data_IF_305944537331
#
_entry.id   IF_305944537331
#
_cell.length_a   1.000
_cell.length_b   1.000
_cell.length_c   1.000
_cell.angle_alpha   90.00
_cell.angle_beta   90.00
_cell.angle_gamma   90.00
#
_symmetry.space_group_name_H-M   'P 1'
#
loop_
_entity.id
_entity.type
_entity.pdbx_description
1 polymer ?
#
# COMPACT_ATOMS: atom_id res chain seq x y z
N UNK A 1 -11.08 -9.28 5.98
CA UNK A 1 -9.86 -9.04 6.05
C UNK A 1 -9.34 -10.44 4.22
N UNK A 2 -8.93 -9.69 3.65
CA UNK A 2 -8.14 -10.25 2.34
C UNK A 2 -7.42 -11.30 3.04
N UNK A 3 -6.54 -12.01 3.40
CA UNK A 3 -6.02 -13.09 4.30
C UNK A 3 -6.74 -13.75 5.21
N UNK A 4 -5.83 -14.96 5.59
CA UNK A 4 -6.01 -15.67 6.80
C UNK A 4 -5.29 -15.13 7.97
N UNK A 5 -5.47 -15.12 9.67
CA UNK A 5 -4.97 -14.50 10.61
C UNK A 5 -3.71 -15.31 10.87
N UNK A 6 -3.86 -16.93 10.44
CA UNK A 6 -3.08 -18.03 10.55
C UNK A 6 -1.98 -17.47 9.88
N UNK A 7 -1.72 -16.72 8.39
CA UNK A 7 -0.52 -16.85 8.12
C UNK A 7 0.50 -16.37 8.23
N UNK A 8 0.60 -15.27 9.37
CA UNK A 8 1.42 -14.14 9.72
C UNK A 8 2.38 -15.37 10.73
N UNK A 9 1.79 -16.60 11.50
CA UNK A 9 2.65 -17.36 11.62
C UNK A 9 3.52 -18.46 10.64
N UNK A 10 2.81 -18.55 9.84
CA UNK A 10 3.39 -19.21 8.73
C UNK A 10 4.75 -18.24 8.14
N UNK A 11 4.46 -16.96 8.16
CA UNK A 11 5.42 -16.04 7.03
C UNK A 11 6.61 -15.50 8.66
N UNK A 12 6.83 -16.08 9.60
CA UNK A 12 7.57 -16.18 10.90
C UNK A 12 8.09 -16.97 10.73
N UNK A 13 8.06 -18.30 10.35
CA UNK A 13 8.59 -19.64 9.82
C UNK A 13 9.68 -19.42 9.26
N UNK A 14 10.86 -18.90 9.36
CA UNK A 14 12.44 -18.55 8.64
C UNK A 14 12.47 -19.96 8.19
N UNK A 15 12.20 -21.14 8.55
CA UNK A 15 12.47 -22.66 7.81
C UNK A 15 11.76 -23.09 6.43
N UNK A 16 10.13 -22.74 6.72
CA UNK A 16 9.44 -22.71 5.64
C UNK A 16 9.57 -22.02 4.50
N UNK A 17 9.96 -20.33 4.85
CA UNK A 17 9.63 -19.40 4.05
C UNK A 17 10.91 -18.22 4.67
N UNK A 18 12.18 -19.10 3.64
CA UNK A 18 13.21 -18.09 3.87
C UNK A 18 13.18 -16.62 3.71
N UNK A 19 12.48 -15.98 3.16
CA UNK A 19 12.36 -14.90 2.14
C UNK A 19 11.17 -13.58 2.44
N UNK A 20 11.32 -12.52 2.95
CA UNK A 20 10.45 -12.13 3.06
C UNK A 20 9.86 -11.30 1.57
N UNK A 21 8.17 -11.67 1.78
CA UNK A 21 7.53 -11.37 0.19
C UNK A 21 7.57 -9.76 0.01
N UNK A 22 7.39 -9.18 -1.14
CA UNK A 22 6.99 -8.39 -1.12
C UNK A 22 6.24 -7.48 -1.17
N UNK A 23 6.39 -6.45 -0.25
CA UNK A 23 4.84 -5.75 0.33
C UNK A 23 4.75 -4.44 -0.35
N UNK A 24 4.17 -3.20 -0.80
CA UNK A 24 4.08 -2.07 -0.94
C UNK A 24 4.62 -1.65 0.71
N UNK A 25 4.80 -0.34 0.42
CA UNK A 25 4.86 0.21 1.94
C UNK A 25 3.99 0.96 2.40
N UNK A 26 3.71 1.09 3.43
CA UNK A 26 2.30 1.85 3.78
C UNK A 26 2.52 3.29 3.35
N UNK A 27 1.73 3.92 3.50
CA UNK A 27 1.51 4.92 3.27
C UNK A 27 2.19 6.28 3.81
N UNK A 28 3.35 7.35 3.67
CA UNK A 28 3.35 7.86 5.25
C UNK A 28 2.70 8.54 5.55
N UNK A 29 1.48 9.68 4.91
CA UNK A 29 0.26 9.95 5.08
C UNK A 29 -0.36 10.27 6.74
N UNK A 30 -0.48 8.58 6.85
CA UNK A 30 -1.33 8.69 7.87
C UNK A 30 -0.30 8.24 9.29
N UNK A 31 0.63 8.16 8.92
CA UNK A 31 1.84 7.90 9.78
C UNK A 31 2.19 9.43 10.56
N UNK A 32 1.35 9.14 11.69
CA UNK A 32 1.78 10.96 12.79
C UNK A 32 2.57 10.47 14.15
N UNK A 33 3.49 10.89 14.17
CA UNK A 33 4.20 10.75 15.63
C UNK A 33 3.18 11.81 16.25
N UNK A 34 2.26 10.85 17.29
CA UNK A 34 1.80 11.57 18.23
C UNK A 34 1.84 11.98 19.49
N UNK A 35 2.73 11.12 20.42
CA UNK A 35 3.45 11.10 21.44
C UNK A 35 4.83 11.07 21.73
N UNK A 36 5.76 11.70 22.06
CA UNK A 36 6.73 11.54 22.56
C UNK A 36 7.19 11.94 24.01
N UNK A 37 7.31 10.39 25.14
CA UNK A 37 7.35 10.11 26.59
C UNK A 37 8.87 10.85 26.79
N UNK A 38 9.52 11.31 27.76
CA UNK A 38 10.29 11.54 28.38
C UNK A 38 10.47 10.85 29.86
N UNK A 39 10.71 10.35 30.24
CA UNK A 39 11.04 9.13 31.88
C UNK A 39 11.05 10.38 32.80
N UNK A 40 12.41 11.63 32.64
CA UNK A 40 12.75 11.86 34.04
C UNK A 40 12.66 13.28 33.76
N UNK A 41 11.92 14.10 32.48
CA UNK A 41 11.43 15.60 32.44
C UNK A 41 10.08 15.55 32.65
N UNK A 42 9.76 16.75 33.62
CA UNK A 42 8.24 16.73 33.59
C UNK A 42 7.91 18.43 33.07
N UNK A 43 7.23 18.73 31.78
CA UNK A 43 6.99 19.64 31.46
C UNK A 43 6.14 20.54 32.15
N UNK A 44 6.16 21.34 32.73
CA UNK A 44 5.43 22.86 33.11
C UNK A 44 4.67 23.45 31.79
N UNK A 45 3.32 23.41 31.77
CA UNK A 45 2.63 24.24 30.75
C UNK A 45 1.59 25.51 31.41
N UNK A 46 2.45 26.41 30.21
CA UNK A 46 1.21 27.87 30.78
C UNK A 46 0.23 27.76 30.32
N UNK A 47 -1.01 28.40 31.13
CA UNK A 47 -2.38 28.45 30.64
C UNK A 47 -2.09 29.05 29.41
N UNK A 48 -1.71 30.30 29.04
CA UNK A 48 -1.29 31.13 27.71
C UNK A 48 -1.08 30.26 26.59
N UNK A 49 0.00 29.28 27.03
CA UNK A 49 0.38 28.91 25.86
C UNK A 49 -0.67 27.73 25.40
N UNK A 50 -1.04 26.99 26.22
CA UNK A 50 -2.15 26.01 25.76
C UNK A 50 -3.00 26.44 25.04
N UNK A 51 -3.83 28.05 25.73
CA UNK A 51 -4.55 28.55 25.00
C UNK A 51 -4.42 28.81 23.61
N UNK A 52 -2.83 29.46 23.37
CA UNK A 52 -2.96 29.81 22.03
C UNK A 52 -2.91 28.71 21.03
N UNK A 53 -2.34 27.22 21.47
CA UNK A 53 -2.15 26.00 20.74
C UNK A 53 -3.65 25.78 20.39
N UNK A 54 -4.48 25.94 21.39
CA UNK A 54 -5.71 25.39 21.20
C UNK A 54 -6.56 25.98 20.15
N UNK A 55 -6.55 27.44 20.16
CA UNK A 55 -6.83 28.21 19.48
C UNK A 55 -6.90 27.71 17.45
N UNK A 56 -5.26 27.62 17.29
CA UNK A 56 -4.63 27.28 16.38
C UNK A 56 -4.91 25.87 15.96
N UNK A 57 -5.08 25.17 16.50
CA UNK A 57 -5.72 23.84 16.04
C UNK A 57 -6.88 23.79 16.01
N UNK A 58 -7.95 24.34 17.02
CA UNK A 58 -9.23 24.66 16.40
C UNK A 58 -9.47 25.48 14.76
N UNK A 59 -8.79 26.29 14.85
CA UNK A 59 -8.38 27.07 13.18
C UNK A 59 -8.32 26.18 12.33
N UNK A 60 -6.90 25.36 11.98
CA UNK A 60 -6.85 24.73 11.64
C UNK A 60 -7.56 23.51 11.09
N UNK A 61 -8.25 22.75 12.32
CA UNK A 61 -9.45 22.15 11.84
C UNK A 61 -10.74 22.65 11.18
N UNK A 62 -11.33 23.64 11.45
CA UNK A 62 -11.84 24.46 10.59
C UNK A 62 -11.87 24.41 8.76
N UNK A 63 -10.58 24.46 8.99
CA UNK A 63 -10.26 25.28 7.47
C UNK A 63 -10.31 23.93 6.79
N UNK A 64 -9.81 22.78 7.28
CA UNK A 64 -9.52 21.39 6.82
C UNK A 64 -10.58 20.85 6.65
N UNK A 65 -11.70 20.69 7.42
CA UNK A 65 -13.03 20.62 7.53
C UNK A 65 -13.67 21.01 6.47
N UNK A 66 -13.91 22.44 6.42
CA UNK A 66 -14.39 22.85 5.23
C UNK A 66 -13.46 22.48 3.57
N UNK A 67 -12.35 22.57 3.97
CA UNK A 67 -11.54 21.81 2.61
C UNK A 67 -12.49 20.57 2.01
N UNK A 68 -12.60 19.66 3.29
CA UNK A 68 -13.51 18.10 2.91
C UNK A 68 -14.49 18.24 2.50
N UNK A 69 -15.33 19.72 2.77
CA UNK A 69 -16.72 19.51 2.90
C UNK A 69 -17.06 20.12 1.43
N UNK A 70 -16.41 20.83 1.14
CA UNK A 70 -15.71 21.12 -0.34
C UNK A 70 -15.69 20.14 -1.38
N UNK A 71 -14.73 19.19 -1.29
CA UNK A 71 -14.63 18.12 -1.97
C UNK A 71 -15.55 17.20 -1.76
N UNK A 72 -16.54 16.74 -0.86
CA UNK A 72 -17.31 16.09 -0.27
C UNK A 72 -18.57 16.54 -1.50
N UNK A 73 -18.81 17.68 -1.23
CA UNK A 73 -20.02 18.10 -2.02
C UNK A 73 -20.12 18.14 -3.45
N UNK A 74 -18.25 18.18 -3.66
CA UNK A 74 -18.05 18.07 -5.17
C UNK A 74 -18.48 16.83 -5.70
N UNK A 75 -17.59 15.78 -4.93
CA UNK A 75 -18.27 14.65 -5.12
C UNK A 75 -19.41 13.87 -5.36
N UNK A 76 -20.14 14.51 -4.55
CA UNK A 76 -22.09 14.31 -4.16
C UNK A 76 -22.53 15.14 -5.48
N UNK A 77 -22.17 16.19 -5.97
CA UNK A 77 -22.96 16.83 -6.88
C UNK A 77 -22.41 16.05 -8.69
N UNK A 78 -21.32 15.40 -8.47
CA UNK A 78 -21.07 14.60 -9.46
C UNK A 78 -22.27 13.03 -9.84
N UNK A 79 -22.74 12.44 -7.99
CA UNK A 79 -23.56 11.47 -8.61
C UNK A 79 -24.49 11.06 -9.38
N UNK A 80 -25.39 12.74 -9.63
CA UNK A 80 -26.47 12.93 -10.48
C UNK A 80 -26.04 13.15 -11.53
N UNK A 81 -24.90 13.07 -12.55
CA UNK A 81 -24.33 13.65 -13.61
C UNK A 81 -24.58 12.47 -14.81
N UNK A 82 -25.48 12.25 -15.55
CA UNK A 82 -25.97 11.45 -16.97
C UNK A 82 -24.44 11.02 -17.32
N UNK A 83 -24.27 9.83 -17.43
CA UNK A 83 -23.47 9.21 -18.32
C UNK A 83 -23.69 7.83 -19.24
N UNK A 84 -23.07 8.05 -20.82
CA UNK A 84 -23.69 6.98 -21.48
C UNK A 84 -23.50 5.43 -21.29
N UNK A 85 -24.66 4.28 -21.25
CA UNK A 85 -24.62 3.29 -21.04
C UNK A 85 -23.34 2.61 -21.70
N UNK A 86 -23.25 2.71 -22.80
CA UNK A 86 -21.93 2.50 -23.89
C UNK A 86 -20.67 2.68 -23.40
N UNK A 87 -20.26 3.77 -22.93
CA UNK A 87 -19.63 4.48 -22.43
C UNK A 87 -18.96 3.69 -20.98
N UNK A 88 -19.93 3.52 -20.12
CA UNK A 88 -19.93 2.43 -18.90
C UNK A 88 -19.80 1.10 -19.45
N UNK A 89 -19.74 0.87 -19.96
CA UNK A 89 -20.03 -0.48 -20.80
C UNK A 89 -18.46 -0.17 -21.31
N UNK A 90 -18.02 0.46 -21.91
CA UNK A 90 -16.74 0.14 -22.92
C UNK A 90 -15.51 0.47 -21.48
N UNK A 91 -15.31 1.47 -20.52
CA UNK A 91 -14.75 1.73 -19.45
C UNK A 91 -14.70 0.21 -18.71
N UNK A 92 -16.14 -0.20 -18.42
CA UNK A 92 -15.64 -1.30 -17.22
C UNK A 92 -14.63 -2.35 -18.30
N UNK A 93 -15.35 -2.82 -19.76
CA UNK A 93 -14.17 -3.62 -20.24
C UNK A 93 -13.23 -3.32 -20.67
N UNK A 94 -12.66 -2.27 -20.90
CA UNK A 94 -11.08 -1.72 -20.71
C UNK A 94 -10.32 -1.85 -19.20
N UNK A 95 -10.89 -1.73 -18.34
CA UNK A 95 -10.92 -1.90 -16.79
C UNK A 95 -10.80 -3.31 -16.72
N UNK A 96 -11.63 -4.47 -17.09
CA UNK A 96 -10.95 -5.57 -16.77
C UNK A 96 -10.71 -6.06 -17.46
N UNK A 97 -10.11 -5.81 -18.61
CA UNK A 97 -9.14 -6.31 -19.37
C UNK A 97 -7.43 -6.06 -19.35
N UNK A 98 -6.92 -4.48 -18.79
CA UNK A 98 -6.05 -4.56 -17.76
C UNK A 98 -5.86 -5.30 -16.89
N UNK A 99 -6.85 -5.52 -15.84
CA UNK A 99 -6.97 -6.53 -14.89
C UNK A 99 -6.36 -7.90 -14.92
N UNK A 100 -6.84 -8.46 -16.27
CA UNK A 100 -6.65 -9.60 -16.36
C UNK A 100 -5.41 -9.67 -17.53
N UNK A 101 -4.73 -8.57 -18.05
CA UNK A 101 -3.33 -8.46 -18.52
C UNK A 101 -2.34 -8.64 -17.10
N UNK A 102 -2.94 -7.94 -16.40
CA UNK A 102 -1.75 -7.69 -14.85
C UNK A 102 -1.44 -9.19 -14.25
N UNK A 103 -2.67 -9.99 -14.03
CA UNK A 103 -3.29 -11.08 -13.48
C UNK A 103 -2.41 -12.31 -14.42
N UNK A 104 -2.47 -12.34 -15.45
CA UNK A 104 -1.85 -13.57 -16.23
C UNK A 104 -0.48 -13.65 -16.45
N UNK A 105 0.18 -11.88 -16.58
CA UNK A 105 1.82 -11.37 -16.02
C UNK A 105 2.47 -12.23 -14.89
N UNK A 106 1.41 -12.57 -13.89
CA UNK A 106 1.65 -13.06 -12.62
C UNK A 106 1.33 -14.43 -12.09
N UNK A 107 0.52 -15.07 -13.18
CA UNK A 107 0.27 -16.79 -13.43
C UNK A 107 -0.33 -17.34 -12.11
N UNK A 108 -1.16 -16.95 -11.25
CA UNK A 108 -2.03 -16.97 -10.25
C UNK A 108 -3.33 -16.49 -9.88
N UNK A 109 -4.19 -16.66 -11.10
CA UNK A 109 -5.65 -16.60 -10.49
C UNK A 109 -6.33 -17.18 -12.08
N UNK A 110 -7.83 -18.21 -11.61
CA UNK A 110 -8.47 -18.75 -12.77
C UNK A 110 -9.54 -17.56 -13.86
N UNK A 111 -8.31 -17.51 -15.03
CA UNK A 111 -9.18 -16.79 -16.19
C UNK A 111 -10.43 -17.00 -16.41
N UNK A 112 -10.80 -18.02 -16.07
CA UNK A 112 -12.36 -18.64 -16.38
C UNK A 112 -13.57 -18.37 -15.70
N UNK A 113 -13.15 -17.50 -13.89
CA UNK A 113 -13.89 -16.26 -13.36
C UNK A 113 -14.09 -14.91 -14.32
N UNK A 114 -13.09 -14.71 -14.84
CA UNK A 114 -12.93 -12.87 -15.31
C UNK A 114 -13.59 -13.65 -16.92
N UNK A 115 -13.40 -14.38 -17.08
CA UNK A 115 -14.09 -14.44 -19.08
C UNK A 115 -15.29 -14.46 -19.09
N UNK A 116 -16.25 -15.36 -17.46
CA UNK A 116 -17.45 -15.41 -17.01
C UNK A 116 -18.01 -13.74 -16.80
N UNK A 117 -17.04 -13.09 -16.04
CA UNK A 117 -17.66 -11.96 -15.96
C UNK A 117 -17.33 -10.59 -17.37
N UNK A 118 -16.78 -10.86 -17.98
CA UNK A 118 -16.82 -9.95 -19.34
C UNK A 118 -17.69 -11.06 -20.03
N UNK A 119 -18.89 -11.88 -20.34
CA UNK A 119 -19.52 -13.05 -20.68
C UNK A 119 -20.94 -12.20 -20.18
N UNK A 120 -20.75 -11.62 -19.13
CA UNK A 120 -22.28 -11.31 -18.23
C UNK A 120 -22.26 -10.03 -18.25
N UNK A 121 -21.68 -9.26 -19.42
CA UNK A 121 -21.36 -7.89 -18.44
C UNK A 121 -22.49 -7.10 -18.60
N UNK A 122 -23.71 -7.91 -20.21
CA UNK A 122 -24.54 -7.21 -20.23
C UNK A 122 -25.96 -7.19 -19.00
N UNK A 123 -25.66 -8.33 -18.26
CA UNK A 123 -26.75 -8.43 -18.05
C UNK A 123 -26.70 -8.35 -16.25
N UNK A 124 -27.66 -7.30 -15.77
CA UNK A 124 -28.00 -6.89 -14.57
C UNK A 124 -27.88 -5.07 -14.35
N UNK A 125 -27.57 -4.18 -15.55
CA UNK A 125 -27.55 -2.92 -16.36
C UNK A 125 -28.98 -2.99 -16.11
N UNK A 126 -29.73 -1.98 -15.34
CA UNK A 126 -31.34 -1.55 -15.09
C UNK A 126 -31.48 -0.92 -16.34
N UNK A 127 -32.57 -1.84 -17.21
CA UNK A 127 -33.38 -1.65 -18.59
C UNK A 127 -34.22 -0.67 -18.46
N UNK A 128 -32.93 0.30 -18.73
CA UNK A 128 -33.86 1.77 -18.87
C UNK A 128 -34.12 1.60 -20.42
N UNK A 129 -35.36 1.84 -20.86
CA UNK A 129 -35.25 2.73 -22.12
C UNK A 129 -34.76 3.72 -23.26
N UNK A 130 -33.78 4.73 -21.85
CA UNK A 130 -33.31 5.62 -22.19
C UNK A 130 -31.09 5.16 -22.07
N UNK A 131 -31.03 5.84 -23.21
CA UNK A 131 -29.36 5.53 -23.02
C UNK A 131 -28.31 6.41 -21.97
N UNK A 132 -29.38 6.84 -21.28
CA UNK A 132 -28.32 7.59 -20.14
C UNK A 132 -29.02 6.94 -18.65
N UNK A 133 -28.15 6.89 -18.16
CA UNK A 133 -28.14 6.86 -16.66
C UNK A 133 -27.20 7.52 -15.68
N UNK A 134 -27.84 7.81 -14.40
CA UNK A 134 -27.36 8.97 -13.71
C UNK A 134 -25.90 7.74 -12.95
N UNK A 135 -24.73 8.80 -12.47
CA UNK A 135 -23.71 8.47 -12.42
C UNK A 135 -23.30 7.45 -10.98
N UNK A 136 -24.35 7.61 -10.36
CA UNK A 136 -24.41 7.06 -9.13
C UNK A 136 -25.06 5.56 -9.63
N UNK A 137 -25.72 5.38 -10.00
CA UNK A 137 -26.66 3.74 -10.78
C UNK A 137 -25.53 3.40 -11.41
N UNK A 138 -24.55 4.04 -12.04
CA UNK A 138 -23.04 3.32 -13.08
C UNK A 138 -22.24 2.93 -11.88
N UNK A 139 -22.30 3.89 -10.78
CA UNK A 139 -21.07 3.07 -9.78
C UNK A 139 -21.39 2.34 -8.49
N UNK A 140 -22.97 1.92 -9.00
CA UNK A 140 -23.49 0.72 -7.94
C UNK A 140 -23.05 -0.51 -8.72
N UNK A 141 -23.43 -0.30 -10.03
CA UNK A 141 -23.05 -1.52 -11.09
C UNK A 141 -21.94 -1.90 -11.31
N UNK A 142 -21.21 -0.75 -11.03
CA UNK A 142 -19.38 -0.81 -11.33
C UNK A 142 -18.80 -1.38 -9.89
N UNK A 143 -19.43 -1.41 -8.91
CA UNK A 143 -18.74 -2.02 -7.59
C UNK A 143 -19.55 -3.37 -7.51
N UNK A 144 -20.80 -3.69 -8.32
CA UNK A 144 -20.84 -5.00 -8.27
C UNK A 144 -19.85 -5.88 -8.94
N UNK A 145 -19.17 -5.25 -10.09
CA UNK A 145 -18.03 -5.83 -10.83
C UNK A 145 -16.50 -6.05 -10.40
N UNK A 146 -16.62 -5.20 -8.90
CA UNK A 146 -15.59 -4.86 -8.41
C UNK A 146 -14.81 -3.65 -8.51
N UNK A 147 -15.20 -3.10 -9.19
CA UNK A 147 -14.78 -1.68 -9.72
C UNK A 147 -15.21 -0.50 -9.19
N UNK A 148 -14.51 0.28 -8.35
CA UNK A 148 -14.80 1.45 -7.03
C UNK A 148 -13.74 2.61 -7.24
N UNK A 149 -14.51 3.96 -7.34
CA UNK A 149 -13.25 4.65 -7.38
C UNK A 149 -12.31 4.49 -6.46
N UNK A 150 -10.99 4.48 -6.08
CA UNK A 150 -10.06 4.51 -5.06
C UNK A 150 -9.21 5.47 -5.43
N UNK A 151 -8.82 6.54 -3.94
CA UNK A 151 -7.68 7.08 -3.61
C UNK A 151 -6.35 6.47 -4.55
N UNK A 152 -6.22 5.24 -3.97
CA UNK A 152 -5.45 4.23 -4.93
C UNK A 152 -5.50 3.82 -6.38
N UNK A 153 -6.61 4.29 -6.79
CA UNK A 153 -7.34 3.44 -8.52
C UNK A 153 -6.63 4.43 -9.53
N UNK A 154 -5.95 5.65 -9.26
CA UNK A 154 -4.70 5.92 -10.38
C UNK A 154 -3.70 4.82 -10.96
N UNK A 155 -3.74 4.09 -9.61
CA UNK A 155 -2.44 2.69 -9.79
C UNK A 155 -3.34 1.37 -9.33
N UNK A 156 -3.67 0.72 -10.78
CA UNK A 156 -4.73 -0.38 -10.63
C UNK A 156 -4.03 -1.89 -9.77
N UNK A 157 -3.68 -1.61 -8.30
CA UNK A 157 -2.87 -2.57 -7.33
C UNK A 157 -4.42 -4.06 -7.50
N UNK A 158 -3.37 -4.68 -7.67
CA UNK A 158 -4.71 -6.23 -7.72
C UNK A 158 -3.65 -6.67 -6.55
N UNK A 159 -4.77 -7.10 -5.57
CA UNK A 159 -4.52 -7.72 -4.61
C UNK A 159 -3.84 -9.59 -5.13
N UNK A 160 -2.23 -9.71 -4.61
CA UNK A 160 -1.96 -10.88 -4.53
C UNK A 160 -1.40 -11.81 -3.51
N UNK A 161 -2.35 -12.81 -2.83
CA UNK A 161 -2.20 -13.03 -1.82
C UNK A 161 -0.76 -13.28 -1.41
N UNK A 162 -0.77 -13.45 -0.05
CA UNK A 162 1.00 -13.15 0.56
C UNK A 162 1.86 -14.16 0.24
N UNK A 163 1.53 -15.41 0.08
CA UNK A 163 2.20 -16.60 -0.28
C UNK A 163 2.68 -16.62 -1.99
N UNK A 164 1.91 -15.83 -2.64
CA UNK A 164 2.21 -16.19 -4.18
C UNK A 164 3.20 -14.84 -4.49
N UNK A 165 3.76 -13.69 -3.66
CA UNK A 165 4.13 -12.44 -3.82
C UNK A 165 5.46 -13.06 -3.90
N UNK A 166 6.21 -12.24 -5.24
CA UNK A 166 7.77 -12.48 -5.16
C UNK A 166 8.45 -12.32 -3.69
N UNK A 167 9.82 -12.87 -3.44
CA UNK A 167 10.19 -12.68 -2.36
C UNK A 167 11.68 -12.47 -3.00
N UNK A 168 12.74 -11.88 -1.46
CA UNK A 168 13.94 -11.76 -2.05
C UNK A 168 14.43 -12.63 -2.19
N UNK A 169 15.33 -12.43 -3.28
CA UNK A 169 16.41 -13.81 -3.68
C UNK A 169 17.32 -14.18 -2.36
N UNK A 170 17.80 -15.21 -2.10
CA UNK A 170 18.34 -15.58 -0.71
C UNK A 170 19.98 -15.51 -1.48
N UNK A 171 20.90 -15.28 -0.80
CA UNK A 171 22.93 -15.36 -0.67
C UNK A 171 23.02 -16.73 -2.00
N UNK A 172 22.40 -18.06 -1.63
CA UNK A 172 22.88 -18.94 -2.50
C UNK A 172 22.61 -18.42 -3.89
N UNK A 173 21.05 -18.35 -4.26
CA UNK A 173 20.00 -18.22 -5.22
C UNK A 173 20.67 -16.59 -5.84
N UNK A 174 21.35 -16.01 -5.76
CA UNK A 174 22.07 -15.28 -6.02
C UNK A 174 23.41 -15.54 -6.55
N UNK A 175 24.01 -16.36 -5.21
CA UNK A 175 25.48 -16.69 -6.03
C UNK A 175 25.48 -17.61 -7.11
N UNK A 176 24.44 -18.41 -7.54
CA UNK A 176 23.98 -19.70 -8.62
C UNK A 176 23.59 -18.84 -9.31
N UNK A 177 23.00 -17.55 -9.12
CA UNK A 177 22.66 -16.35 -10.45
C UNK A 177 23.92 -15.74 -11.49
N UNK A 178 24.78 -15.55 -10.33
CA UNK A 178 26.28 -15.23 -10.61
C UNK A 178 27.25 -16.32 -10.87
N UNK A 179 26.87 -17.66 -11.26
CA UNK A 179 27.73 -18.97 -11.21
C UNK A 179 28.29 -18.61 -12.55
N UNK A 180 27.87 -17.78 -13.87
CA UNK A 180 28.43 -17.66 -15.21
C UNK A 180 29.58 -16.54 -15.09
N UNK A 181 29.92 -15.81 -13.98
CA UNK A 181 30.69 -15.15 -14.29
C UNK A 181 31.47 -15.02 -13.05
N UNK A 182 32.48 -15.85 -12.95
CA UNK A 182 33.64 -15.67 -12.21
C UNK A 182 34.04 -14.59 -11.06
N UNK A 183 34.62 -13.25 -11.85
CA UNK A 183 34.46 -12.13 -11.42
C UNK A 183 33.51 -11.46 -10.21
N UNK A 184 32.38 -11.70 -11.27
CA UNK A 184 31.11 -11.06 -10.57
C UNK A 184 30.75 -11.67 -9.23
N UNK A 185 30.45 -13.18 -9.27
CA UNK A 185 30.53 -14.04 -7.82
C UNK A 185 31.55 -13.51 -6.75
N UNK A 186 32.97 -13.66 -7.25
CA UNK A 186 34.14 -13.45 -5.93
C UNK A 186 33.63 -12.08 -5.64
N UNK A 187 33.45 -10.80 -6.47
CA UNK A 187 33.12 -9.71 -5.85
C UNK A 187 32.06 -9.79 -5.04
N UNK A 188 30.69 -10.32 -5.48
CA UNK A 188 29.98 -9.86 -4.61
C UNK A 188 30.04 -10.43 -3.24
N UNK A 189 30.71 -11.88 -3.41
CA UNK A 189 31.14 -12.50 -2.10
C UNK A 189 32.38 -11.68 -1.11
N UNK A 190 33.41 -10.90 -1.67
CA UNK A 190 33.91 -10.05 -0.75
C UNK A 190 33.02 -8.84 -0.43
N UNK A 191 32.12 -8.05 -1.20
CA UNK A 191 31.05 -7.27 -0.52
C UNK A 191 30.79 -7.68 0.44
N UNK A 192 29.76 -8.92 0.50
CA UNK A 192 29.09 -9.39 1.84
C UNK A 192 29.85 -9.95 2.98
N UNK A 193 31.32 -10.34 2.41
CA UNK A 193 32.12 -10.43 3.52
C UNK A 193 32.16 -9.23 4.22
N UNK A 194 32.91 -8.18 3.56
CA UNK A 194 33.61 -6.90 3.65
C UNK A 194 31.92 -5.93 4.48
N UNK A 195 30.60 -6.35 4.55
CA UNK A 195 29.58 -5.80 5.10
C UNK A 195 28.92 -6.43 6.17
N UNK A 196 29.41 -7.70 6.69
CA UNK A 196 29.51 -8.66 7.50
C UNK A 196 30.07 -7.93 8.90
N UNK A 197 29.65 -6.74 9.75
CA UNK A 197 30.46 -6.28 10.49
C UNK A 197 30.44 -7.67 11.32
N UNK A 198 31.94 -8.16 12.01
CA UNK A 198 32.20 -9.25 13.27
C UNK A 198 31.49 -8.45 14.25
N UNK A 199 31.44 -9.13 14.95
CA UNK A 199 30.45 -9.11 16.52
C UNK A 199 31.55 -8.36 17.25
N UNK A 200 33.14 -7.91 16.96
CA UNK A 200 33.64 -7.28 17.69
C UNK A 200 33.91 -5.76 17.10
N UNK A 201 33.43 -5.45 15.55
CA UNK A 201 33.22 -4.55 15.29
C UNK A 201 32.06 -3.26 15.68
N UNK A 202 30.81 -4.31 15.74
CA UNK A 202 29.34 -3.90 16.64
C UNK A 202 29.61 -3.80 17.86
N UNK A 203 30.28 -4.45 18.87
CA UNK A 203 30.86 -4.00 20.29
C UNK A 203 31.50 -2.71 20.21
N UNK A 204 32.43 -2.72 19.45
CA UNK A 204 33.61 -1.68 19.27
C UNK A 204 32.65 0.10 18.84
N UNK A 205 31.91 -0.52 18.16
CA UNK A 205 30.67 0.65 17.76
C UNK A 205 29.98 1.32 18.83
N UNK A 206 29.21 0.15 19.67
CA UNK A 206 28.56 0.40 20.93
C UNK A 206 29.09 0.95 22.10
N UNK A 207 30.55 0.90 21.92
CA UNK A 207 31.43 0.92 22.91
C UNK A 207 32.08 2.10 22.94
N UNK A 208 31.68 2.41 21.70
CA UNK A 208 32.53 4.28 21.37
C UNK A 208 31.15 5.26 21.15
N UNK A 209 29.84 4.82 20.85
CA UNK A 209 28.85 5.50 20.93
C UNK A 209 28.37 5.81 22.80
N UNK A 210 28.87 5.09 23.73
CA UNK A 210 28.47 4.86 24.54
C UNK A 210 29.62 5.66 25.64
N UNK A 211 30.73 6.34 24.96
CA UNK A 211 31.79 7.02 25.15
C UNK A 211 31.95 8.18 25.08
N UNK A 212 30.84 8.10 23.56
CA UNK A 212 30.74 9.86 23.26
C UNK A 212 29.36 10.21 23.88
N UNK A 213 28.96 9.56 24.67
CA UNK A 213 27.17 10.46 25.30
C UNK A 213 27.47 10.82 26.78
N UNK A 214 28.77 11.65 26.82
CA UNK A 214 29.03 11.87 28.16
C UNK A 214 29.51 13.44 28.17
N UNK A 215 29.42 13.97 27.25
CA UNK A 215 30.16 15.66 27.81
C UNK A 215 28.97 16.82 27.64
N UNK A 216 28.21 16.41 28.86
CA UNK A 216 27.31 17.78 28.96
C UNK A 216 26.55 17.63 30.55
N UNK A 217 27.44 17.84 31.67
CA UNK A 217 26.95 18.31 32.42
C UNK A 217 27.18 19.92 32.83
#
# INVERSE_FOLDING_TARGET
GKEQVSIVKELLDVKLHPGKPSYPLAPEFPLVLHHCGYPHLQFGHSCQNLWTVQCHFEQQWEDLMLAAARIQNGVGSMEDFLVHRDDVLSFCRAKLQERIKKQQKHRATSTEALERNLATLSAGLPVIETSLLTWNSALEWLEQKGLRPSPEGMRDVVHIPLLQRSRGTTYEQKIDALSKSRKRRERYQENVIKKRKTKEEDQAFYDHMTKQGGSGV
#
